data_IF_086639419658
#
_entry.id   IF_086639419658
#
_cell.length_a   1.000
_cell.length_b   1.000
_cell.length_c   1.000
_cell.angle_alpha   90.00
_cell.angle_beta   90.00
_cell.angle_gamma   90.00
#
_symmetry.space_group_name_H-M   'P 1'
#
loop_
_entity.id
_entity.type
_entity.pdbx_description
1 polymer ?
#
# COMPACT_ATOMS: atom_id res chain seq x y z
N UNK A 1 20.39 -15.28 -4.44
CA UNK A 1 19.35 -15.04 -3.78
C UNK A 1 18.46 -15.71 -3.58
N UNK A 2 18.07 -16.28 -2.39
CA UNK A 2 17.61 -17.18 -1.86
C UNK A 2 15.61 -16.54 -2.18
N UNK A 3 14.81 -17.45 -2.65
CA UNK A 3 13.33 -17.28 -2.84
C UNK A 3 13.45 -18.48 -2.03
N UNK A 4 11.53 -18.87 -1.57
CA UNK A 4 11.38 -19.99 -0.92
C UNK A 4 9.90 -20.37 -2.10
N UNK A 5 10.22 -21.45 -2.58
CA UNK A 5 9.09 -21.92 -3.56
C UNK A 5 7.75 -22.96 -2.49
N UNK A 6 7.02 -22.78 -3.70
CA UNK A 6 5.59 -23.40 -2.65
C UNK A 6 5.33 -22.48 -1.21
N UNK A 7 5.23 -21.44 -1.90
CA UNK A 7 4.28 -20.62 -0.59
C UNK A 7 2.91 -21.49 -1.41
N UNK A 8 1.88 -22.08 -0.72
CA UNK A 8 0.76 -22.33 -0.65
C UNK A 8 0.20 -21.11 -0.55
N UNK A 9 -0.37 -20.43 -1.43
CA UNK A 9 -1.45 -19.40 -1.10
C UNK A 9 -2.62 -20.42 -0.57
N UNK A 10 -3.19 -19.99 0.64
CA UNK A 10 -4.72 -20.75 0.88
C UNK A 10 -5.23 -20.63 -0.35
N UNK A 11 -5.81 -21.48 -0.94
CA UNK A 11 -7.21 -21.49 -2.07
C UNK A 11 -8.01 -20.27 -1.81
N UNK A 12 -7.40 -19.19 -2.32
CA UNK A 12 -8.14 -18.25 -2.67
C UNK A 12 -8.81 -18.01 -3.87
N UNK A 13 -10.42 -18.05 -3.98
CA UNK A 13 -11.02 -17.65 -4.86
C UNK A 13 -10.22 -16.45 -5.43
N UNK A 14 -9.97 -16.54 -6.91
CA UNK A 14 -9.79 -15.00 -7.41
C UNK A 14 -11.34 -14.25 -7.45
N UNK A 15 -11.31 -13.62 -6.73
CA UNK A 15 -13.03 -12.46 -6.89
C UNK A 15 -12.80 -12.04 -8.14
N UNK A 16 -13.50 -12.30 -9.17
CA UNK A 16 -14.19 -11.77 -10.33
C UNK A 16 -14.51 -10.29 -10.79
N UNK A 17 -15.17 -9.90 -9.63
CA UNK A 17 -15.31 -8.47 -9.67
C UNK A 17 -15.27 -8.05 -7.66
N UNK A 18 -14.71 -6.75 -7.99
CA UNK A 18 -15.56 -6.10 -6.78
C UNK A 18 -16.46 -5.49 -6.52
N UNK A 19 -17.12 -5.99 -5.07
CA UNK A 19 -18.35 -5.32 -5.03
C UNK A 19 -18.46 -3.75 -3.88
N UNK A 20 -19.08 -3.03 -4.38
CA UNK A 20 -19.05 -2.01 -3.46
C UNK A 20 -19.74 -2.46 -2.15
N UNK A 21 -19.06 -1.94 -0.73
CA UNK A 21 -19.48 -2.25 0.25
C UNK A 21 -20.88 -1.13 0.36
N UNK A 22 -21.39 -1.66 1.39
CA UNK A 22 -22.84 -0.91 1.96
C UNK A 22 -22.09 0.33 2.14
N UNK A 23 -23.10 1.29 1.98
CA UNK A 23 -22.95 2.83 2.77
C UNK A 23 -22.66 2.92 4.31
N UNK A 24 -21.56 3.16 4.88
CA UNK A 24 -21.39 3.18 6.59
C UNK A 24 -22.57 4.36 7.14
N UNK A 25 -23.05 3.97 7.97
CA UNK A 25 -23.70 4.61 8.93
C UNK A 25 -23.04 6.01 9.41
N UNK A 26 -22.10 5.94 9.80
CA UNK A 26 -20.70 6.79 9.93
C UNK A 26 -19.30 6.49 9.38
N UNK A 27 -18.97 7.37 9.21
CA UNK A 27 -17.41 7.33 8.76
C UNK A 27 -16.19 7.84 9.77
N UNK A 28 -15.44 7.34 10.08
CA UNK A 28 -14.12 8.07 11.00
C UNK A 28 -13.24 8.62 9.91
N UNK A 29 -12.89 9.61 9.55
CA UNK A 29 -11.83 10.13 8.92
C UNK A 29 -10.54 11.09 9.58
N UNK A 30 -9.71 9.96 9.59
CA UNK A 30 -8.15 10.11 10.77
C UNK A 30 -7.70 11.72 9.81
N UNK A 31 -7.54 12.42 10.58
CA UNK A 31 -6.55 13.41 10.15
C UNK A 31 -4.84 13.31 10.27
N UNK A 32 -4.53 11.89 10.25
CA UNK A 32 -3.31 11.28 9.87
C UNK A 32 -3.31 10.41 9.09
N UNK A 33 -3.09 10.39 7.93
CA UNK A 33 -3.22 9.10 7.14
C UNK A 33 -1.42 9.00 6.81
N UNK A 34 -0.99 9.58 7.01
CA UNK A 34 1.08 9.26 6.40
C UNK A 34 1.83 9.38 8.52
N UNK A 35 3.09 8.13 8.39
CA UNK A 35 3.37 8.73 9.37
C UNK A 35 4.20 10.19 9.66
N UNK A 36 4.39 11.07 10.80
CA UNK A 36 4.58 11.94 10.55
C UNK A 36 3.93 13.14 10.33
N UNK A 37 2.93 13.36 9.72
CA UNK A 37 2.40 14.18 8.82
C UNK A 37 1.36 14.75 10.04
N UNK A 38 1.58 16.24 10.69
CA UNK A 38 0.17 16.95 11.07
C UNK A 38 -1.01 17.40 10.01
N UNK A 39 -1.56 17.38 10.43
CA UNK A 39 -2.94 17.71 9.65
C UNK A 39 -4.02 19.29 10.74
N UNK A 40 -4.11 19.72 9.86
CA UNK A 40 -4.92 20.87 10.66
C UNK A 40 -6.73 20.58 10.04
N UNK A 41 -7.50 20.25 11.01
CA UNK A 41 -8.97 20.14 10.97
C UNK A 41 -9.47 21.51 10.11
N UNK A 42 -10.28 21.17 8.93
CA UNK A 42 -10.35 22.48 7.95
C UNK A 42 -12.02 22.18 8.40
N UNK A 43 -12.83 21.29 9.70
CA UNK A 43 -14.33 21.38 9.61
C UNK A 43 -14.50 21.25 11.49
N UNK A 44 -15.56 21.13 11.91
CA UNK A 44 -15.95 21.38 13.05
C UNK A 44 -17.07 20.87 13.27
N UNK A 45 -17.61 20.42 14.56
CA UNK A 45 -18.68 19.46 14.67
C UNK A 45 -19.62 20.27 14.87
N UNK A 46 -21.36 19.79 13.51
CA UNK A 46 -22.06 20.36 13.18
C UNK A 46 -21.79 20.96 11.83
N UNK A 47 -20.80 21.03 11.14
CA UNK A 47 -20.87 21.26 9.70
C UNK A 47 -21.62 19.84 8.86
N UNK A 48 -22.28 20.32 7.71
CA UNK A 48 -22.16 19.77 6.53
C UNK A 48 -21.21 19.80 5.79
N UNK A 49 -20.70 18.51 5.29
CA UNK A 49 -19.86 17.86 4.56
C UNK A 49 -20.58 17.38 2.83
N UNK A 50 -19.73 17.42 2.02
CA UNK A 50 -19.75 17.04 0.71
C UNK A 50 -19.06 15.62 0.69
N UNK A 51 -19.26 14.91 -0.38
CA UNK A 51 -18.74 13.81 -0.61
C UNK A 51 -17.40 14.40 -1.16
N UNK A 52 -16.47 14.23 -1.37
CA UNK A 52 -14.85 14.91 -2.24
C UNK A 52 -14.51 16.16 -1.30
N UNK A 53 -15.18 16.77 -0.21
CA UNK A 53 -14.85 17.84 0.00
C UNK A 53 -13.86 17.63 1.11
N UNK A 54 -12.81 18.73 1.13
CA UNK A 54 -11.90 18.63 1.89
C UNK A 54 -12.06 18.75 3.29
N UNK A 55 -11.76 17.82 4.24
CA UNK A 55 -11.79 18.10 5.74
C UNK A 55 -10.54 18.16 6.64
N UNK A 56 -9.70 17.76 6.12
CA UNK A 56 -8.18 18.43 6.73
C UNK A 56 -6.83 18.52 5.65
N UNK A 57 -5.77 19.35 5.87
CA UNK A 57 -5.11 19.49 5.12
C UNK A 57 -3.60 19.75 5.84
N UNK A 58 -2.27 19.62 5.28
CA UNK A 58 -1.06 20.11 5.84
C UNK A 58 -0.87 20.70 6.67
N UNK A 59 -0.74 20.87 7.92
CA UNK A 59 0.15 22.55 7.88
C UNK A 59 1.23 23.54 7.65
N UNK A 60 2.03 22.42 7.21
CA UNK A 60 2.97 23.10 6.38
C UNK A 60 2.98 23.36 4.48
N UNK A 61 2.18 24.60 5.00
CA UNK A 61 1.71 25.25 3.93
C UNK A 61 2.93 25.44 2.77
N UNK A 62 4.36 25.66 3.04
CA UNK A 62 5.60 26.24 2.97
C UNK A 62 6.23 24.85 2.24
N UNK A 63 5.99 23.87 2.55
CA UNK A 63 7.21 22.48 2.53
C UNK A 63 6.29 21.89 1.37
N UNK A 64 4.35 22.08 1.48
CA UNK A 64 3.69 21.39 0.58
C UNK A 64 3.97 19.63 -0.07
N UNK A 65 4.07 19.06 1.66
CA UNK A 65 4.50 17.44 1.19
C UNK A 65 3.49 16.85 1.59
N UNK A 66 2.38 17.23 2.48
CA UNK A 66 0.90 16.18 2.77
C UNK A 66 0.15 16.49 1.46
N UNK A 67 -0.47 15.50 1.66
CA UNK A 67 -1.68 14.95 0.60
C UNK A 67 -3.21 15.51 1.18
N UNK A 68 -4.04 15.93 0.42
CA UNK A 68 -5.06 16.55 1.07
C UNK A 68 -6.53 15.02 1.79
N UNK A 69 -6.97 15.34 2.80
CA UNK A 69 -7.85 14.38 3.44
C UNK A 69 -9.26 15.13 3.11
N UNK A 70 -10.14 13.67 2.46
CA UNK A 70 -11.47 14.10 2.05
C UNK A 70 -12.49 13.52 3.13
N UNK A 71 -13.52 14.07 2.90
CA UNK A 71 -15.01 13.09 3.42
C UNK A 71 -15.20 12.10 2.51
N UNK A 72 -15.24 10.95 2.77
CA UNK A 72 -15.47 9.72 1.88
C UNK A 72 -17.15 9.84 1.62
N UNK A 73 -18.07 10.39 2.45
CA UNK A 73 -19.23 10.52 2.31
C UNK A 73 -20.06 11.92 2.27
N UNK A 74 -21.09 12.22 1.81
CA UNK A 74 -21.61 13.34 2.53
C UNK A 74 -22.42 13.36 3.53
N UNK A 75 -22.88 14.19 4.53
CA UNK A 75 -22.85 14.18 5.80
C UNK A 75 -22.80 15.26 6.72
N UNK A 76 -23.03 14.91 8.14
CA UNK A 76 -22.85 15.83 9.07
C UNK A 76 -21.36 15.87 9.92
N UNK A 77 -21.09 16.98 10.10
CA UNK A 77 -19.72 16.14 11.35
C UNK A 77 -20.08 15.98 12.73
N UNK A 78 -20.50 14.92 13.17
CA UNK A 78 -21.04 14.92 14.89
C UNK A 78 -20.28 15.16 15.71
N UNK A 79 -18.64 14.58 15.32
CA UNK A 79 -18.10 15.35 16.80
C UNK A 79 -16.32 15.26 16.34
N UNK A 80 -15.64 15.51 16.69
CA UNK A 80 -14.34 15.18 16.15
C UNK A 80 -13.21 14.49 17.65
N UNK A 81 -13.24 13.34 17.30
CA UNK A 81 -12.47 12.18 18.44
C UNK A 81 -11.15 12.02 18.24
N UNK A 82 -10.72 11.04 19.09
CA UNK A 82 -9.72 10.65 18.94
C UNK A 82 -9.63 9.15 18.78
N UNK A 83 -9.23 8.26 17.57
CA UNK A 83 -8.99 7.05 16.74
C UNK A 83 -7.89 6.52 16.78
N UNK A 84 -7.76 5.26 16.56
CA UNK A 84 -6.11 4.57 16.31
C UNK A 84 -6.36 4.21 14.92
N UNK A 85 -4.92 4.53 14.67
CA UNK A 85 -4.35 3.94 13.18
C UNK A 85 -4.15 2.59 13.21
N UNK A 86 -3.80 2.30 12.11
CA UNK A 86 -2.90 1.44 11.94
C UNK A 86 -1.75 0.84 12.57
N UNK A 87 -0.60 2.04 12.37
CA UNK A 87 0.93 1.75 13.59
C UNK A 87 0.31 1.72 14.77
N UNK A 88 -1.03 1.73 15.42
CA UNK A 88 -1.59 1.98 17.03
C UNK A 88 -1.10 3.16 17.57
N UNK A 89 -0.87 4.63 16.57
CA UNK A 89 -0.66 5.73 16.98
C UNK A 89 -2.15 6.01 16.92
N UNK A 90 -2.37 7.12 18.29
CA UNK A 90 -3.59 8.11 18.23
C UNK A 90 -3.63 9.35 17.15
N UNK A 91 -4.86 9.63 16.12
CA UNK A 91 -4.99 10.36 15.54
C UNK A 91 -6.37 10.96 16.03
N UNK A 92 -6.55 12.41 15.59
CA UNK A 92 -7.83 13.38 15.96
C UNK A 92 -8.50 12.73 14.19
N UNK A 93 -9.62 12.47 14.43
CA UNK A 93 -10.61 12.14 13.34
C UNK A 93 -11.72 12.72 13.25
N UNK A 94 -12.29 13.78 12.02
CA UNK A 94 -13.60 13.68 12.01
C UNK A 94 -14.97 12.50 11.93
N UNK A 95 -15.79 12.45 12.89
CA UNK A 95 -17.00 11.57 12.62
C UNK A 95 -18.38 12.08 11.95
N UNK A 96 -18.13 11.55 11.26
CA UNK A 96 -18.99 12.00 9.86
C UNK A 96 -20.56 11.32 9.86
N UNK A 97 -21.60 11.55 10.44
CA UNK A 97 -22.74 10.95 9.80
C UNK A 97 -22.88 11.28 8.74
N UNK A 98 -23.51 9.90 7.69
CA UNK A 98 -23.64 9.46 6.42
C UNK A 98 -25.21 10.45 6.07
N UNK A 99 -25.25 11.22 5.30
CA UNK A 99 -26.97 12.08 4.89
C UNK A 99 -26.28 13.05 3.73
N UNK A 100 -27.37 12.67 2.63
CA UNK A 100 -27.79 13.72 1.54
C UNK A 100 -27.13 13.14 -0.10
N UNK A 101 -26.96 13.57 -0.87
CA UNK A 101 -26.58 13.43 -1.60
C UNK A 101 -25.22 12.99 -2.13
N UNK A 102 -24.91 12.23 -2.67
CA UNK A 102 -23.52 11.78 -2.92
C UNK A 102 -23.11 12.56 -4.06
N UNK A 103 -21.66 12.81 -4.53
CA UNK A 103 -21.43 14.12 -5.49
C UNK A 103 -20.81 12.72 -6.78
N UNK A 104 -20.19 12.02 -6.15
CA UNK A 104 -19.43 10.94 -7.34
C UNK A 104 -20.15 9.35 -7.53
N UNK A 105 -20.78 9.08 -6.10
CA UNK A 105 -21.73 7.78 -6.24
C UNK A 105 -22.47 7.60 -7.27
N UNK A 106 -22.63 6.21 -8.06
CA UNK A 106 -23.24 6.07 -8.98
C UNK A 106 -23.47 7.52 -10.22
N UNK A 107 -22.96 8.14 -10.44
CA UNK A 107 -22.66 9.34 -11.62
C UNK A 107 -21.73 9.15 -12.09
N UNK A 108 -21.66 8.94 -13.60
CA UNK A 108 -20.43 9.35 -14.74
C UNK A 108 -20.00 10.58 -14.90
N UNK A 109 -18.79 10.61 -14.57
CA UNK A 109 -17.86 11.57 -14.78
C UNK A 109 -17.59 11.95 -15.99
N UNK A 110 -17.23 13.43 -16.46
CA UNK A 110 -16.57 13.69 -18.17
C UNK A 110 -15.01 13.32 -17.93
N UNK A 111 -14.69 12.98 -18.52
CA UNK A 111 -13.02 12.65 -18.78
C UNK A 111 -12.49 13.99 -19.18
N UNK A 112 -11.13 14.13 -18.20
CA UNK A 112 -10.66 15.26 -18.36
C UNK A 112 -9.29 14.85 -19.48
N UNK A 113 -8.80 15.56 -20.64
CA UNK A 113 -7.71 15.20 -21.07
C UNK A 113 -6.16 16.02 -20.05
N UNK A 114 -5.79 14.36 -19.43
CA UNK A 114 -4.67 14.67 -18.87
C UNK A 114 -4.01 15.03 -19.44
N UNK A 115 -3.34 15.14 -20.97
CA UNK A 115 -2.38 15.19 -21.23
C UNK A 115 -2.06 16.70 -21.66
N UNK A 116 -2.95 17.75 -21.14
CA UNK A 116 -2.83 19.24 -21.55
C UNK A 116 -1.96 19.78 -20.12
N UNK A 117 -1.97 18.93 -18.76
CA UNK A 117 -1.32 19.09 -17.35
C UNK A 117 -0.14 19.00 -17.83
N UNK A 118 0.29 20.34 -17.28
CA UNK A 118 2.80 19.77 -16.61
C UNK A 118 2.42 19.42 -15.69
N UNK A 119 3.73 18.83 -15.58
CA UNK A 119 3.87 18.36 -14.70
C UNK A 119 3.93 18.76 -12.92
N UNK A 120 4.30 20.10 -13.05
CA UNK A 120 4.10 21.07 -11.53
C UNK A 120 2.45 20.73 -11.29
N UNK A 121 1.59 21.11 -12.54
CA UNK A 121 -0.15 21.19 -12.14
C UNK A 121 -0.89 19.83 -11.90
N UNK A 122 0.30 18.74 -12.21
CA UNK A 122 -0.12 17.13 -11.91
C UNK A 122 0.21 17.15 -10.68
N UNK A 123 0.97 17.54 -10.04
CA UNK A 123 1.84 17.61 -8.54
C UNK A 123 0.54 18.13 -7.72
N UNK A 124 0.52 19.34 -8.27
CA UNK A 124 -0.86 20.04 -7.48
C UNK A 124 -2.11 19.39 -7.22
N UNK A 125 -2.07 18.35 -8.57
CA UNK A 125 -3.74 17.62 -8.34
C UNK A 125 -3.44 16.61 -7.29
N UNK A 126 -2.74 15.79 -7.58
CA UNK A 126 -2.16 14.71 -6.67
C UNK A 126 -2.25 15.06 -4.96
N UNK A 127 -1.98 16.47 -4.73
CA UNK A 127 -2.36 16.60 -3.45
C UNK A 127 -3.36 17.28 -3.09
N UNK A 128 -4.10 17.62 -4.19
CA UNK A 128 -5.47 18.11 -4.12
C UNK A 128 -6.21 17.22 -4.31
N UNK A 129 -6.07 16.25 -4.53
CA UNK A 129 -6.88 14.72 -4.71
C UNK A 129 -7.00 14.07 -3.69
N UNK A 130 -5.22 14.00 -2.89
CA UNK A 130 -5.70 13.19 -1.80
C UNK A 130 -4.89 11.75 -2.08
N UNK A 131 -4.26 12.17 -3.32
CA UNK A 131 -3.32 10.81 -3.60
C UNK A 131 -2.08 10.31 -3.15
N UNK A 132 -1.53 9.17 -2.52
CA UNK A 132 -0.52 8.16 -1.93
C UNK A 132 -0.22 7.37 -3.01
N UNK A 133 0.70 7.77 -2.59
CA UNK A 133 1.62 6.09 -2.82
C UNK A 133 1.47 4.85 -1.80
N UNK A 134 1.25 3.69 -2.21
CA UNK A 134 0.69 2.67 -1.41
C UNK A 134 1.39 1.66 -1.48
N UNK A 135 2.91 1.91 -2.43
CA UNK A 135 3.75 0.19 -2.86
C UNK A 135 4.13 -0.35 -1.51
N UNK A 136 4.72 0.60 -0.60
CA UNK A 136 5.16 0.08 0.54
C UNK A 136 4.56 -0.36 1.66
N UNK A 137 3.67 -0.62 1.30
CA UNK A 137 2.51 -0.81 2.73
C UNK A 137 2.25 0.42 3.35
N UNK A 138 2.52 1.45 3.44
CA UNK A 138 2.13 2.90 3.81
C UNK A 138 1.44 3.96 2.97
N UNK A 139 0.97 4.62 3.27
CA UNK A 139 0.26 5.65 2.48
C UNK A 139 1.64 6.63 2.96
N UNK A 140 2.02 7.15 1.65
CA UNK A 140 2.94 8.26 1.22
C UNK A 140 2.44 9.33 0.02
N UNK A 141 2.78 10.70 0.92
CA UNK A 141 2.17 11.54 -0.23
C UNK A 141 3.31 11.31 -1.64
N UNK A 142 2.08 10.87 -2.56
CA UNK A 142 2.80 10.85 -4.08
C UNK A 142 3.78 11.89 -4.34
N UNK A 143 3.01 13.36 -4.75
CA UNK A 143 3.74 14.57 -5.08
C UNK A 143 4.96 14.93 -4.13
N UNK A 144 5.27 14.75 -3.09
CA UNK A 144 6.18 14.57 -1.91
C UNK A 144 6.92 13.58 -2.72
N UNK A 145 6.89 12.38 -2.44
CA UNK A 145 7.47 11.43 -2.96
C UNK A 145 8.32 11.53 -4.12
N UNK A 146 7.69 12.13 -5.15
CA UNK A 146 8.19 12.93 -7.09
C UNK A 146 9.27 14.04 -6.46
N UNK A 147 8.48 14.90 -5.54
CA UNK A 147 9.55 16.09 -5.25
C UNK A 147 10.52 16.11 -4.53
N UNK A 148 10.91 15.17 -4.00
CA UNK A 148 11.99 14.86 -3.36
C UNK A 148 12.96 13.96 -3.71
N UNK A 149 12.30 13.19 -4.97
CA UNK A 149 13.26 12.69 -5.98
C UNK A 149 13.87 13.26 -7.70
N UNK A 150 13.21 14.41 -7.86
CA UNK A 150 13.63 15.10 -8.82
C UNK A 150 15.10 15.77 -9.26
N UNK A 151 15.87 15.39 -8.50
CA UNK A 151 17.33 15.89 -8.86
C UNK A 151 18.39 14.88 -9.55
N UNK A 152 17.45 13.38 -9.76
CA UNK A 152 18.01 12.50 -10.08
C UNK A 152 17.92 12.38 -11.42
N UNK A 153 19.17 12.01 -12.13
CA UNK A 153 19.59 11.37 -13.88
C UNK A 153 19.02 9.99 -13.86
N UNK A 154 18.07 9.75 -15.20
CA UNK A 154 17.51 8.53 -15.43
C UNK A 154 16.48 8.23 -14.36
N UNK A 155 15.37 8.74 -14.43
CA UNK A 155 14.01 8.33 -13.81
C UNK A 155 13.36 7.52 -14.76
N UNK A 156 12.75 6.63 -14.07
CA UNK A 156 11.81 5.15 -14.58
C UNK A 156 10.37 5.68 -13.50
N UNK A 157 9.36 4.75 -13.87
CA UNK A 157 8.31 4.64 -12.95
C UNK A 157 8.37 3.28 -13.11
N UNK A 158 8.21 2.50 -12.09
CA UNK A 158 7.82 0.69 -11.87
C UNK A 158 6.66 0.35 -11.11
N UNK A 159 6.20 -0.01 -11.93
CA UNK A 159 4.87 -0.65 -11.50
C UNK A 159 4.92 -2.22 -11.47
N UNK A 160 4.58 -2.56 -9.93
CA UNK A 160 4.57 -3.85 -9.73
C UNK A 160 2.79 -4.38 -9.68
N UNK A 161 2.65 -5.40 -11.08
CA UNK A 161 1.36 -5.81 -11.28
C UNK A 161 0.46 -7.02 -10.56
N UNK A 162 0.95 -7.15 -9.05
CA UNK A 162 0.56 -7.88 -8.26
C UNK A 162 0.84 -7.81 -6.72
N UNK A 163 0.31 -8.67 -5.79
CA UNK A 163 0.66 -8.12 -4.76
C UNK A 163 1.73 -8.47 -3.82
N UNK A 164 2.59 -7.43 -2.85
CA UNK A 164 3.75 -7.97 -2.12
C UNK A 164 3.84 -9.52 -1.29
N UNK A 165 2.77 -9.40 -0.56
CA UNK A 165 2.02 -10.54 0.54
C UNK A 165 1.26 -11.06 -0.56
N UNK A 166 1.96 -13.28 -0.49
CA UNK A 166 1.32 -13.83 -0.80
C UNK A 166 -0.16 -13.90 -0.68
N UNK A 167 -0.50 -13.91 0.45
CA UNK A 167 -2.03 -13.98 1.10
C UNK A 167 -2.92 -12.85 0.64
N UNK A 168 -2.23 -11.61 0.18
CA UNK A 168 -3.38 -10.62 -0.42
C UNK A 168 -3.51 -10.54 -2.02
N UNK A 169 -4.89 -10.50 -2.62
CA UNK A 169 -5.28 -10.35 -3.70
C UNK A 169 -5.42 -8.99 -4.73
N UNK A 170 -5.12 -7.91 -3.87
CA UNK A 170 -6.06 -6.89 -3.96
C UNK A 170 -5.52 -6.11 -5.39
N UNK A 171 -4.35 -5.88 -5.20
CA UNK A 171 -3.35 -5.27 -6.33
C UNK A 171 -3.20 -6.02 -7.70
N UNK A 172 -3.33 -7.83 -7.10
CA UNK A 172 -3.61 -8.87 -8.70
C UNK A 172 -4.59 -8.10 -9.10
N UNK A 173 -6.03 -8.03 -8.21
CA UNK A 173 -7.36 -7.79 -9.18
C UNK A 173 -7.48 -6.44 -9.55
N UNK A 174 -7.00 -5.69 -9.10
CA UNK A 174 -7.04 -4.05 -9.72
C UNK A 174 -6.47 -3.97 -10.71
N UNK A 175 -4.91 -5.07 -11.40
CA UNK A 175 -4.39 -5.18 -12.15
C UNK A 175 -5.05 -5.64 -13.32
N UNK A 176 -5.87 -6.72 -12.95
CA UNK A 176 -6.14 -7.46 -14.21
C UNK A 176 -7.97 -7.08 -14.17
N UNK A 177 -9.02 -6.66 -13.47
CA UNK A 177 -10.24 -5.90 -13.80
C UNK A 177 -10.27 -4.36 -14.27
N UNK A 178 -8.81 -3.59 -14.11
CA UNK A 178 -8.79 -2.51 -14.38
C UNK A 178 -7.62 -1.86 -15.13
N UNK A 179 -7.25 -3.02 -15.82
CA UNK A 179 -5.85 -2.81 -16.76
C UNK A 179 -5.53 -1.34 -17.27
N UNK A 180 -6.60 -1.02 -17.99
CA UNK A 180 -6.58 0.42 -18.77
C UNK A 180 -6.14 1.64 -18.10
N UNK A 181 -6.97 1.86 -16.88
CA UNK A 181 -7.05 2.58 -15.73
C UNK A 181 -5.61 2.80 -15.30
N UNK A 182 -4.97 1.14 -14.92
CA UNK A 182 -3.67 1.28 -14.20
C UNK A 182 -2.57 2.00 -15.22
N UNK A 183 -2.80 1.13 -16.56
CA UNK A 183 -2.05 1.72 -17.21
C UNK A 183 -2.01 3.38 -17.68
N UNK A 184 -3.33 4.33 -18.00
CA UNK A 184 -3.23 5.20 -17.84
C UNK A 184 -2.90 6.01 -16.34
N UNK A 185 -2.82 5.93 -15.26
CA UNK A 185 -2.82 6.46 -14.39
C UNK A 185 -1.28 6.10 -14.46
N UNK A 186 -0.64 5.06 -14.57
CA UNK A 186 1.06 4.77 -14.75
C UNK A 186 1.83 6.23 -15.60
N UNK A 187 0.74 6.14 -16.89
CA UNK A 187 1.50 7.58 -17.65
C UNK A 187 1.54 8.73 -17.46
N UNK A 188 -0.08 9.43 -16.41
CA UNK A 188 0.21 10.39 -15.85
C UNK A 188 1.06 10.38 -14.72
N UNK A 189 1.60 9.69 -13.76
CA UNK A 189 2.78 9.67 -12.96
C UNK A 189 4.17 9.60 -13.67
N UNK A 190 4.43 9.26 -15.22
CA UNK A 190 5.73 9.45 -15.72
C UNK A 190 6.03 10.55 -16.21
N UNK A 191 4.66 11.39 -16.55
CA UNK A 191 4.34 13.00 -16.90
C UNK A 191 5.28 13.97 -15.71
N UNK A 192 4.21 13.19 -14.57
CA UNK A 192 4.13 14.02 -13.22
C UNK A 192 5.70 13.99 -12.62
N UNK A 193 6.58 12.94 -12.67
CA UNK A 193 7.60 12.33 -12.35
C UNK A 193 8.58 12.65 -13.65
N UNK A 194 8.76 13.65 -14.88
CA UNK A 194 9.64 13.56 -15.81
C UNK A 194 10.05 12.16 -16.20
N UNK A 195 9.52 10.94 -15.83
CA UNK A 195 10.40 9.79 -16.34
C UNK A 195 11.15 9.54 -17.89
N UNK A 196 12.23 8.82 -17.48
CA UNK A 196 12.31 8.61 -19.54
C UNK A 196 11.55 7.02 -19.38
N UNK A 197 11.07 6.84 -19.27
CA UNK A 197 10.28 5.31 -19.30
C UNK A 197 9.53 4.68 -17.76
N UNK A 198 8.55 3.75 -18.30
CA UNK A 198 7.90 2.88 -17.31
C UNK A 198 8.01 1.39 -17.46
N UNK A 199 8.63 0.55 -16.60
CA UNK A 199 8.44 -0.37 -16.65
C UNK A 199 7.39 -1.26 -15.51
N UNK A 200 6.49 -2.23 -16.21
CA UNK A 200 5.65 -3.56 -16.12
C UNK A 200 6.11 -4.38 -15.34
N UNK A 201 6.33 -4.65 -14.36
CA UNK A 201 6.68 -6.10 -13.77
C UNK A 201 5.30 -7.27 -13.26
N UNK A 202 5.01 -7.86 -14.29
CA UNK A 202 3.53 -8.76 -14.71
C UNK A 202 3.66 -9.92 -14.29
N UNK A 203 2.72 -11.04 -13.45
CA UNK A 203 2.85 -12.06 -12.83
C UNK A 203 3.04 -13.19 -14.04
N UNK A 204 3.97 -13.83 -14.26
CA UNK A 204 4.19 -15.13 -15.19
C UNK A 204 2.95 -15.38 -15.34
N UNK A 205 1.93 -15.94 -14.53
CA UNK A 205 0.64 -16.36 -14.76
C UNK A 205 -0.43 -15.82 -14.79
N UNK A 206 -0.34 -14.18 -15.33
CA UNK A 206 -1.45 -13.21 -15.25
C UNK A 206 -2.86 -13.50 -16.18
N UNK A 207 -3.85 -13.61 -15.85
CA UNK A 207 -4.48 -13.42 -16.96
C UNK A 207 -5.14 -12.47 -18.30
N UNK A 208 -3.94 -11.57 -17.97
CA UNK A 208 -4.61 -10.11 -19.34
C UNK A 208 -2.88 -10.29 -19.31
N UNK A 209 -2.75 -9.13 -20.73
CA UNK A 209 -1.85 -8.86 -21.21
C UNK A 209 -1.56 -7.57 -21.33
N UNK A 210 -0.58 -6.78 -21.17
CA UNK A 210 -0.53 -5.17 -21.48
C UNK A 210 -0.12 -4.80 -22.80
N UNK A 211 -1.34 -3.87 -23.90
CA UNK A 211 -0.71 -4.04 -25.02
C UNK A 211 0.42 -3.33 -25.12
N UNK A 212 1.60 -3.58 -25.65
CA UNK A 212 2.62 -2.19 -26.02
C UNK A 212 1.92 -0.79 -27.26
N UNK A 213 0.38 -1.33 -27.80
CA UNK A 213 0.31 0.03 -29.09
C UNK A 213 0.07 1.21 -28.13
N UNK A 214 -0.16 1.05 -26.97
CA UNK A 214 -0.89 1.61 -26.09
C UNK A 214 -0.10 3.32 -25.49
N UNK A 215 1.13 3.16 -25.86
CA UNK A 215 2.40 3.77 -25.17
C UNK A 215 2.88 4.81 -26.51
N UNK A 216 2.27 4.50 -27.69
CA UNK A 216 3.01 5.39 -28.67
C UNK A 216 4.53 5.57 -28.94
N UNK A 217 5.37 6.69 -29.05
CA UNK A 217 6.83 6.79 -28.56
C UNK A 217 7.07 6.60 -27.15
N UNK A 218 6.08 5.92 -26.36
CA UNK A 218 7.36 6.34 -24.85
C UNK A 218 7.76 4.85 -24.62
N UNK A 219 8.91 4.83 -24.09
CA UNK A 219 9.78 3.78 -23.43
C UNK A 219 9.06 2.86 -22.56
N UNK A 220 8.69 1.89 -23.01
CA UNK A 220 8.28 0.68 -21.92
C UNK A 220 8.93 -0.44 -22.12
N UNK A 221 8.89 -1.19 -20.27
CA UNK A 221 9.48 -2.34 -20.89
C UNK A 221 8.43 -3.24 -19.54
N UNK A 222 8.28 -4.60 -20.56
CA UNK A 222 7.05 -5.57 -19.69
C UNK A 222 7.82 -6.44 -19.43
N UNK A 223 8.11 -6.54 -18.25
CA UNK A 223 8.72 -7.70 -17.39
C UNK A 223 7.86 -8.95 -16.52
N UNK A 224 8.37 -10.20 -16.78
CA UNK A 224 7.30 -10.89 -16.23
C UNK A 224 8.12 -11.66 -14.94
N UNK A 225 7.45 -11.61 -13.86
CA UNK A 225 7.84 -12.10 -12.67
C UNK A 225 7.27 -13.93 -11.88
N UNK A 226 8.03 -14.41 -11.41
CA UNK A 226 7.45 -15.17 -10.91
C UNK A 226 6.76 -15.50 -9.88
N UNK A 227 5.74 -15.26 -9.77
CA UNK A 227 5.13 -15.07 -8.21
C UNK A 227 5.09 -16.11 -7.16
N UNK A 228 5.40 -17.48 -7.50
CA UNK A 228 5.22 -18.41 -7.06
C UNK A 228 6.24 -18.70 -6.45
N UNK A 229 7.18 -17.57 -6.04
CA UNK A 229 8.62 -17.52 -5.25
C UNK A 229 8.53 -16.14 -4.34
N UNK A 230 8.64 -16.07 -3.48
CA UNK A 230 8.63 -15.25 -2.25
C UNK A 230 9.77 -14.95 -1.61
N UNK A 231 10.37 -13.71 -1.34
CA UNK A 231 10.17 -12.32 -1.73
C UNK A 231 9.99 -12.44 -3.58
N UNK A 232 9.30 -11.82 -4.29
CA UNK A 232 9.38 -11.18 -5.87
C UNK A 232 8.98 -9.68 -5.86
N UNK A 233 8.55 -9.20 -5.01
CA UNK A 233 7.98 -7.98 -5.04
C UNK A 233 8.84 -6.67 -4.29
N UNK A 234 9.87 -6.71 -3.57
CA UNK A 234 10.68 -6.33 -3.40
C UNK A 234 11.01 -4.85 -4.27
N UNK A 235 10.75 -4.09 -4.20
CA UNK A 235 12.33 -3.29 -4.83
C UNK A 235 12.89 -3.41 -5.30
N UNK A 236 14.41 -4.33 -4.89
CA UNK A 236 15.30 -5.11 -5.31
C UNK A 236 15.20 -5.87 -6.21
N UNK A 237 14.07 -6.91 -5.52
CA UNK A 237 14.08 -8.03 -7.24
C UNK A 237 13.49 -7.45 -8.17
N UNK A 238 12.01 -6.55 -7.93
CA UNK A 238 11.67 -5.86 -9.46
C UNK A 238 13.02 -4.88 -10.51
N UNK A 239 13.82 -4.46 -9.61
CA UNK A 239 15.11 -3.94 -10.10
C UNK A 239 15.86 -5.22 -11.00
N UNK A 240 16.04 -6.27 -10.14
CA UNK A 240 16.85 -7.42 -10.82
C UNK A 240 15.77 -7.95 -11.89
N UNK A 241 14.93 -8.16 -12.13
CA UNK A 241 13.79 -8.62 -13.03
C UNK A 241 14.04 -7.55 -14.34
N UNK A 242 14.16 -6.33 -13.89
CA UNK A 242 13.84 -5.47 -15.23
C UNK A 242 15.16 -5.32 -15.94
N UNK A 243 16.26 -5.41 -14.81
CA UNK A 243 17.51 -4.94 -15.31
C UNK A 243 17.50 -6.37 -16.31
N UNK A 244 17.21 -7.72 -15.60
CA UNK A 244 17.59 -8.77 -17.10
C UNK A 244 16.87 -8.83 -17.99
N UNK A 245 15.78 -8.24 -18.45
CA UNK A 245 15.25 -7.85 -19.58
C UNK A 245 16.16 -6.91 -20.29
N UNK A 246 16.62 -6.17 -19.98
CA UNK A 246 17.22 -4.75 -20.26
C UNK A 246 18.06 -5.01 -21.09
N UNK A 247 18.62 -6.94 -21.03
CA UNK A 247 19.95 -7.31 -22.08
C UNK A 247 19.34 -7.21 -23.26
N UNK A 248 18.13 -6.99 -24.05
CA UNK A 248 17.65 -6.97 -25.29
C UNK A 248 17.74 -5.43 -25.76
N UNK A 249 18.50 -5.48 -26.84
CA UNK A 249 18.84 -3.55 -27.12
C UNK A 249 17.24 -3.01 -27.22
N UNK A 250 16.53 -2.89 -27.29
CA UNK A 250 14.76 -2.38 -27.00
C UNK A 250 14.81 -1.32 -25.83
N UNK A 251 15.04 -2.78 -24.69
CA UNK A 251 15.17 -2.04 -23.20
C UNK A 251 16.27 -1.99 -22.45
N UNK A 252 17.55 -1.44 -23.56
CA UNK A 252 18.57 -1.14 -22.58
C UNK A 252 18.77 -0.28 -21.89
N UNK A 253 18.04 1.12 -22.08
CA UNK A 253 17.66 1.67 -21.56
C UNK A 253 17.49 1.94 -19.61
N UNK A 254 16.34 0.46 -19.08
CA UNK A 254 16.25 0.28 -18.16
C UNK A 254 17.25 -0.27 -17.06
N UNK A 255 18.56 -0.48 -18.03
CA UNK A 255 19.93 -1.11 -17.43
C UNK A 255 19.81 0.06 -15.82
N UNK A 256 19.79 1.03 -16.43
CA UNK A 256 19.90 2.46 -15.03
C UNK A 256 18.95 2.42 -14.26
N UNK A 257 17.97 1.22 -13.97
CA UNK A 257 17.09 1.17 -13.09
C UNK A 257 17.54 1.11 -11.65
N UNK A 258 17.27 1.92 -10.51
CA UNK A 258 17.92 2.26 -9.29
C UNK A 258 16.89 2.65 -8.07
N UNK A 259 17.00 2.28 -7.17
CA UNK A 259 16.04 2.87 -5.64
C UNK A 259 15.44 3.91 -6.18
N UNK A 260 15.79 5.07 -6.34
CA UNK A 260 15.25 6.03 -6.51
C UNK A 260 14.20 5.93 -7.35
N UNK A 261 13.97 5.66 -8.35
CA UNK A 261 12.99 5.54 -9.19
C UNK A 261 11.60 5.08 -8.32
N UNK A 262 10.73 5.73 -9.28
CA UNK A 262 9.01 5.75 -8.41
C UNK A 262 8.68 4.63 -8.56
N UNK A 263 8.37 4.06 -7.79
CA UNK A 263 7.55 2.28 -7.37
C UNK A 263 6.11 2.41 -6.79
N UNK A 264 5.75 1.85 -8.20
CA UNK A 264 4.01 1.84 -7.70
C UNK A 264 3.10 0.67 -7.39
N UNK A 265 2.03 0.79 -6.94
CA UNK A 265 1.08 -0.42 -7.12
C UNK A 265 0.08 -0.05 -7.74
N UNK A 266 -0.99 -0.99 -8.18
CA UNK A 266 -2.20 -1.01 -9.06
C UNK A 266 -3.43 -0.36 -8.59
N UNK A 267 -3.45 0.00 -7.48
CA UNK A 267 -4.28 0.49 -6.85
C UNK A 267 -3.80 2.40 -6.95
N UNK A 268 -2.39 2.52 -6.27
CA UNK A 268 -1.95 4.36 -6.80
C UNK A 268 -2.02 4.49 -7.86
N UNK A 269 -1.80 3.66 -9.00
CA UNK A 269 -2.33 3.67 -10.82
C UNK A 269 -3.82 4.28 -11.07
N UNK A 270 -4.72 3.39 -10.09
CA UNK A 270 -6.14 3.99 -10.43
C UNK A 270 -6.68 5.00 -9.56
N UNK A 271 -5.77 5.44 -8.33
CA UNK A 271 -6.44 6.68 -7.58
C UNK A 271 -5.72 7.62 -8.13
N UNK A 272 -4.52 7.76 -9.47
CA UNK A 272 -4.16 8.89 -10.14
C UNK A 272 -5.14 8.74 -11.32
N UNK A 273 -5.59 7.99 -12.07
CA UNK A 273 -6.41 7.85 -13.15
C UNK A 273 -7.85 8.74 -12.68
N UNK A 274 -8.49 8.42 -11.34
CA UNK A 274 -9.59 8.35 -10.47
C UNK A 274 -9.29 9.82 -10.73
N UNK A 275 -8.36 10.52 -10.16
CA UNK A 275 -8.29 12.18 -9.62
C UNK A 275 -7.89 12.93 -10.78
N UNK A 276 -7.05 12.20 -11.80
CA UNK A 276 -7.00 13.35 -12.66
C UNK A 276 -7.92 13.25 -13.79
N UNK A 277 -7.74 12.23 -14.30
CA UNK A 277 -9.26 11.95 -15.82
C UNK A 277 -10.19 11.96 -15.08
N UNK A 278 -11.42 11.63 -14.14
CA UNK A 278 -12.32 11.65 -13.17
C UNK A 278 -12.72 12.64 -11.95
N UNK A 279 -11.37 13.54 -11.94
CA UNK A 279 -11.43 14.87 -11.13
C UNK A 279 -12.02 14.53 -9.81
N UNK A 280 -11.92 12.78 -9.37
CA UNK A 280 -12.64 12.35 -7.85
C UNK A 280 -11.04 12.00 -7.05
N UNK A 281 -11.62 12.69 -5.57
CA UNK A 281 -10.51 12.59 -4.87
C UNK A 281 -10.62 11.52 -4.68
N UNK A 282 -9.47 10.82 -3.72
CA UNK A 282 -9.24 9.55 -3.24
C UNK A 282 -10.44 9.63 -1.86
N UNK A 283 -11.72 8.88 -1.95
CA UNK A 283 -12.46 8.91 -0.93
C UNK A 283 -12.90 7.21 -1.18
N UNK A 284 -12.57 6.12 -2.10
CA UNK A 284 -12.39 4.82 -2.29
C UNK A 284 -11.07 4.11 -1.82
N UNK A 285 -11.37 2.72 -1.19
CA UNK A 285 -10.03 1.55 -1.29
C UNK A 285 -10.66 0.49 -1.77
N UNK A 286 -10.16 -0.23 -2.40
CA UNK A 286 -10.10 -1.65 -2.91
C UNK A 286 -9.61 -2.49 -1.87
N UNK A 287 -10.48 -3.01 -1.20
CA UNK A 287 -10.06 -4.09 0.24
C UNK A 287 -10.70 -5.49 0.24
N UNK A 288 -9.41 -6.37 0.42
CA UNK A 288 -9.79 -7.47 0.53
C UNK A 288 -10.28 -8.17 1.82
N UNK A 289 -11.74 -8.39 1.61
CA UNK A 289 -11.79 -9.36 3.43
C UNK A 289 -11.65 -10.67 3.27
N UNK A 290 -11.06 -11.63 4.33
CA UNK A 290 -11.21 -12.79 4.06
C UNK A 290 -10.72 -13.36 5.93
N UNK A 291 -10.66 -14.64 5.66
CA UNK A 291 -10.46 -15.16 7.19
C UNK A 291 -11.62 -16.97 7.47
N UNK A 292 -10.83 -17.02 8.02
CA UNK A 292 -11.41 -18.99 8.69
C UNK A 292 -12.99 -18.28 9.38
N UNK A 293 -12.74 -17.49 10.02
CA UNK A 293 -13.85 -17.20 10.93
C UNK A 293 -15.38 -16.33 10.40
N UNK A 294 -14.59 -16.03 9.31
CA UNK A 294 -15.88 -15.03 8.45
C UNK A 294 -16.65 -16.43 7.51
N UNK A 295 -18.25 -15.09 7.60
CA UNK A 295 -19.11 -16.50 6.67
C UNK A 295 -18.89 -16.53 5.32
N UNK A 296 -18.55 -15.29 4.90
CA UNK A 296 -17.96 -15.56 3.35
C UNK A 296 -17.06 -14.28 3.15
N UNK A 297 -15.80 -14.31 2.18
CA UNK A 297 -14.94 -13.74 1.72
C UNK A 297 -15.67 -12.74 0.87
N UNK A 298 -14.70 -11.39 0.75
CA UNK A 298 -15.17 -11.11 -0.54
C UNK A 298 -14.09 -9.52 -0.85
N UNK A 299 -14.44 -9.21 -2.23
CA UNK A 299 -13.60 -7.92 -2.61
C UNK A 299 -14.37 -6.80 -2.71
N UNK A 300 -14.06 -5.58 -1.56
CA UNK A 300 -14.86 -4.68 -2.03
C UNK A 300 -14.06 -3.57 -2.21
N UNK A 301 -15.20 -2.51 -2.84
CA UNK A 301 -15.03 -1.10 -2.89
C UNK A 301 -15.29 -0.21 -1.77
N UNK A 302 -14.38 0.22 -0.68
CA UNK A 302 -15.02 0.96 0.72
C UNK A 302 -14.70 2.02 0.19
N UNK A 303 -15.58 2.37 1.26
CA UNK A 303 -15.66 3.92 1.57
C UNK A 303 -14.28 4.67 2.70
N UNK A 304 -13.55 5.22 2.52
CA UNK A 304 -12.52 5.69 3.72
C UNK A 304 -12.84 5.89 4.78
N UNK A 305 -12.71 5.40 5.81
CA UNK A 305 -13.26 6.06 7.27
C UNK A 305 -14.64 4.48 7.60
N UNK A 306 -14.67 3.97 7.13
CA UNK A 306 -15.67 2.62 7.09
C UNK A 306 -15.05 1.45 7.94
N UNK A 307 -15.49 1.42 9.19
CA UNK A 307 -14.95 0.40 10.41
C UNK A 307 -14.72 -0.69 9.83
N UNK A 308 -13.24 -1.20 10.26
CA UNK A 308 -12.97 -3.26 10.07
C UNK A 308 -13.95 -3.70 10.75
N UNK A 309 -15.10 -3.47 11.51
CA UNK A 309 -16.24 -4.06 12.01
C UNK A 309 -17.62 -4.19 10.59
N UNK A 310 -17.64 -3.58 10.09
CA UNK A 310 -18.41 -2.75 9.75
C UNK A 310 -18.16 -4.05 8.08
N UNK A 311 -16.93 -4.00 7.56
CA UNK A 311 -16.75 -5.06 6.94
C UNK A 311 -16.92 -6.29 7.13
N UNK A 312 -16.63 -6.81 8.29
CA UNK A 312 -16.84 -8.15 9.02
C UNK A 312 -18.65 -8.42 8.68
N UNK A 313 -19.24 -7.44 9.08
CA UNK A 313 -20.77 -7.52 8.92
C UNK A 313 -21.11 -7.58 7.52
N UNK A 314 -20.28 -6.80 6.34
CA UNK A 314 -20.81 -7.06 5.30
C UNK A 314 -20.51 -8.35 4.53
N UNK A 315 -19.19 -9.04 5.15
CA UNK A 315 -19.27 -10.32 5.16
C UNK A 315 -20.34 -11.56 5.43
N UNK A 316 -21.18 -10.84 6.00
CA UNK A 316 -22.09 -11.80 6.95
C UNK A 316 -22.09 -12.15 8.40
N UNK A 317 -20.98 -11.57 8.63
CA UNK A 317 -20.22 -11.69 10.22
C UNK A 317 -19.56 -12.98 10.19
N UNK A 318 -19.47 -13.39 12.01
CA UNK A 318 -18.67 -13.90 12.10
C UNK A 318 -19.30 -15.37 12.37
N UNK A 319 -18.67 -17.06 11.78
CA UNK A 319 -19.21 -18.36 12.44
C UNK A 319 -18.52 -18.03 13.50
N UNK A 320 -16.72 -18.05 13.90
CA UNK A 320 -16.79 -17.98 14.80
C UNK A 320 -15.82 -16.81 15.70
N UNK A 321 -15.65 -16.53 16.89
CA UNK A 321 -15.07 -15.19 17.22
C UNK A 321 -13.77 -15.47 16.73
N UNK A 322 -12.61 -14.27 15.65
CA UNK A 322 -11.54 -14.09 15.41
C UNK A 322 -10.85 -14.35 16.60
N UNK A 323 -9.86 -15.04 16.39
CA UNK A 323 -8.19 -14.91 17.96
C UNK A 323 -7.11 -13.73 17.48
N UNK A 324 -6.86 -13.29 16.19
CA UNK A 324 -6.05 -11.90 15.61
C UNK A 324 -6.86 -11.49 14.35
N UNK A 325 -6.74 -10.27 13.86
CA UNK A 325 -7.35 -9.87 13.28
C UNK A 325 -6.04 -9.25 12.31
N UNK A 326 -5.30 -9.36 10.86
CA UNK A 326 -4.12 -8.81 10.49
C UNK A 326 -4.78 -8.27 8.87
N UNK A 327 -4.12 -7.20 8.81
CA UNK A 327 -4.17 -6.14 7.99
C UNK A 327 -3.32 -5.84 6.84
N UNK A 328 -3.28 -6.17 5.90
CA UNK A 328 -2.41 -6.15 4.75
C UNK A 328 -1.48 -7.39 4.51
N UNK A 329 -2.00 -8.39 4.93
CA UNK A 329 -1.52 -9.75 4.53
C UNK A 329 -0.72 -10.31 5.98
N UNK A 330 -0.41 -11.81 5.60
CA UNK A 330 -0.37 -12.59 7.25
C UNK A 330 1.31 -12.44 7.12
N UNK A 331 1.96 -12.17 5.80
CA UNK A 331 3.57 -11.95 6.35
C UNK A 331 3.92 -10.57 6.85
N UNK A 332 3.77 -9.21 6.04
CA UNK A 332 3.84 -8.43 5.76
C UNK A 332 3.33 -7.52 6.52
N UNK A 333 2.25 -8.03 7.15
CA UNK A 333 0.51 -7.20 7.54
C UNK A 333 0.85 -6.90 9.25
N UNK A 334 0.05 -6.14 9.55
CA UNK A 334 -0.22 -5.47 10.76
C UNK A 334 -1.36 -6.54 11.65
N UNK A 335 -0.71 -6.45 12.60
CA UNK A 335 -1.93 -7.72 13.58
C UNK A 335 -2.58 -6.59 14.61
N UNK A 336 -3.57 -6.01 14.76
CA UNK A 336 -4.67 -5.27 15.12
C UNK A 336 -5.57 -5.96 16.37
N UNK A 337 -5.27 -5.33 17.27
CA UNK A 337 -6.90 -5.74 18.41
C UNK A 337 -8.10 -5.19 18.23
N UNK A 338 -8.27 -3.99 17.74
CA UNK A 338 -9.87 -2.97 17.46
C UNK A 338 -10.05 -3.20 15.91
N UNK A 339 -11.64 -3.79 16.14
CA UNK A 339 -12.36 -3.39 14.90
C UNK A 339 -12.85 -2.01 14.45
N UNK A 340 -12.93 -1.27 15.46
CA UNK A 340 -13.20 0.08 15.27
C UNK A 340 -12.58 0.90 14.45
N UNK A 341 -11.28 0.28 14.13
CA UNK A 341 -9.94 0.98 13.40
C UNK A 341 -10.35 1.32 11.95
N UNK A 342 -10.83 2.57 11.43
CA UNK A 342 -11.43 2.65 10.49
C UNK A 342 -10.32 2.23 9.20
N UNK A 343 -10.85 2.44 7.65
CA UNK A 343 -10.29 1.83 6.63
C UNK A 343 -9.51 2.99 6.02
N UNK A 344 -8.16 3.06 5.95
CA UNK A 344 -7.71 4.27 5.86
C UNK A 344 -6.64 4.40 4.27
N UNK A 345 -6.33 5.17 3.71
CA UNK A 345 -5.77 5.19 2.28
C UNK A 345 -4.70 3.71 2.00
N UNK A 346 -3.97 3.33 3.19
CA UNK A 346 -2.68 2.39 3.36
C UNK A 346 -3.72 1.02 3.48
N UNK A 347 -5.04 0.51 3.74
CA UNK A 347 -5.82 -0.91 3.94
C UNK A 347 -5.90 -0.55 2.84
N UNK A 348 -5.59 -2.68 2.35
CA UNK A 348 -5.45 -3.36 1.34
C UNK A 348 -6.31 -4.69 1.71
N UNK A 349 -6.20 -5.24 2.88
CA UNK A 349 -6.66 -6.60 2.86
C UNK A 349 -6.73 -6.17 4.81
N UNK A 350 -8.33 -7.12 5.08
CA UNK A 350 -8.32 -7.65 6.62
C UNK A 350 -8.62 -9.04 6.45
N UNK A 351 -7.47 -9.68 7.19
CA UNK A 351 -8.23 -10.87 7.66
C UNK A 351 -8.34 -11.77 8.95
N UNK A 352 -9.33 -12.61 8.99
CA UNK A 352 -9.72 -12.61 10.92
C UNK A 352 -9.42 -14.12 10.34
N UNK A 353 -8.33 -14.05 11.72
CA UNK A 353 -7.81 -15.50 12.12
C UNK A 353 -8.52 -16.50 13.26
N UNK A 354 -8.79 -17.67 13.23
CA UNK A 354 -9.08 -18.43 14.44
C UNK A 354 -8.15 -19.16 14.96
N UNK A 355 -8.29 -19.64 16.22
CA UNK A 355 -6.95 -19.47 17.10
C UNK A 355 -6.33 -20.67 17.22
N UNK A 356 -7.10 -21.82 16.16
CA UNK A 356 -6.74 -22.63 14.82
C UNK A 356 -5.02 -22.48 14.24
N UNK A 357 -5.47 -21.45 13.56
CA UNK A 357 -4.18 -20.86 13.05
C UNK A 357 -3.28 -20.50 13.39
N UNK A 358 -3.51 -19.88 14.77
CA UNK A 358 -2.02 -19.17 16.02
C UNK A 358 -0.99 -20.01 15.86
N UNK A 359 -0.34 -19.21 15.97
CA UNK A 359 0.68 -19.95 17.01
C UNK A 359 1.02 -19.56 18.18
N UNK A 360 0.53 -20.48 19.34
CA UNK A 360 1.13 -19.69 20.70
C UNK A 360 2.09 -19.72 21.27
N UNK A 361 2.78 -20.50 20.78
CA UNK A 361 4.27 -20.81 21.55
C UNK A 361 5.06 -19.17 21.40
N UNK A 362 5.50 -18.99 22.34
CA UNK A 362 6.44 -17.95 22.93
C UNK A 362 7.75 -18.12 22.49
N UNK A 363 8.27 -16.68 22.23
CA UNK A 363 9.45 -16.60 21.88
C UNK A 363 10.60 -16.75 22.90
N UNK A 364 11.59 -17.76 22.57
CA UNK A 364 13.07 -17.66 23.07
C UNK A 364 14.21 -16.71 23.46
N UNK A 365 15.14 -17.21 23.78
CA UNK A 365 16.65 -16.79 23.25
C UNK A 365 16.78 -17.12 21.85
N UNK A 366 17.78 -16.09 21.74
CA UNK A 366 18.90 -16.32 20.38
C UNK A 366 19.46 -17.85 20.57
N UNK A 367 19.35 -18.95 19.80
CA UNK A 367 20.17 -19.97 19.79
C UNK A 367 21.72 -19.78 18.29
N UNK A 368 21.81 -18.96 18.23
CA UNK A 368 22.54 -18.98 16.56
C UNK A 368 22.59 -19.59 16.23
N UNK A 369 21.87 -19.97 15.43
CA UNK A 369 21.28 -21.38 14.82
C UNK A 369 21.84 -20.59 13.25
N UNK A 370 21.73 -19.35 13.34
CA UNK A 370 22.25 -18.60 11.63
C UNK A 370 21.45 -18.86 10.63
N UNK A 371 20.07 -19.36 10.85
CA UNK A 371 18.89 -19.38 9.65
C UNK A 371 18.52 -18.20 9.40
N UNK A 372 18.30 -17.39 9.83
CA UNK A 372 17.87 -16.17 9.69
C UNK A 372 18.72 -15.29 8.82
N UNK A 373 20.10 -15.58 8.68
CA UNK A 373 21.57 -15.10 7.75
C UNK A 373 21.04 -16.04 6.53
N UNK A 374 21.00 -16.85 6.42
CA UNK A 374 20.80 -18.05 5.51
C UNK A 374 20.03 -17.84 4.47
N UNK A 375 18.67 -17.21 5.01
CA UNK A 375 17.15 -17.27 4.35
C UNK A 375 17.56 -15.51 3.17
N UNK A 376 17.81 -15.16 4.28
CA UNK A 376 17.91 -13.30 4.12
C UNK A 376 18.46 -13.32 2.55
N UNK A 377 17.06 -12.41 1.36
CA UNK A 377 17.62 -12.08 0.35
C UNK A 377 18.22 -11.41 0.22
N UNK A 378 18.72 -10.22 0.78
CA UNK A 378 19.58 -9.32 1.36
C UNK A 378 20.64 -9.60 1.89
N UNK A 379 21.20 -10.77 2.11
CA UNK A 379 22.58 -10.53 3.22
C UNK A 379 22.05 -10.00 4.09
N UNK A 380 21.87 -9.87 4.96
CA UNK A 380 22.05 -8.84 5.94
C UNK A 380 22.32 -10.14 7.54
N UNK A 381 22.54 -9.63 8.61
CA UNK A 381 22.39 -10.13 9.84
C UNK A 381 22.03 -10.15 10.48
N UNK A 382 20.09 -10.79 10.62
CA UNK A 382 19.42 -10.26 11.33
C UNK A 382 19.28 -10.62 13.05
N UNK A 383 19.93 -11.27 13.10
CA UNK A 383 20.45 -11.79 14.81
C UNK A 383 20.79 -11.00 15.61
N UNK A 384 22.14 -10.01 14.94
CA UNK A 384 22.83 -9.43 15.23
C UNK A 384 22.10 -8.09 15.06
N UNK A 385 21.32 -7.74 14.45
CA UNK A 385 20.43 -6.28 14.16
C UNK A 385 19.60 -6.67 15.48
N UNK A 386 19.06 -8.01 15.60
CA UNK A 386 18.35 -7.83 16.63
C UNK A 386 18.68 -7.54 17.94
N UNK A 387 19.87 -8.09 18.31
CA UNK A 387 20.44 -7.50 19.59
C UNK A 387 20.92 -6.89 19.53
N UNK A 388 21.07 -5.94 18.46
CA UNK A 388 21.25 -4.31 18.66
C UNK A 388 20.55 -3.75 19.33
N UNK A 389 19.10 -3.42 19.18
CA UNK A 389 17.78 -2.91 19.73
C UNK A 389 17.71 -3.54 21.09
N UNK A 390 17.52 -4.98 21.06
CA UNK A 390 17.10 -5.42 22.50
C UNK A 390 18.01 -5.58 23.64
N UNK A 391 19.35 -6.09 23.15
CA UNK A 391 20.39 -5.95 24.24
C UNK A 391 21.22 -4.74 24.38
N UNK A 392 21.55 -3.99 23.52
CA UNK A 392 21.86 -2.87 23.07
C UNK A 392 23.56 -3.19 22.50
N UNK A 393 23.30 -4.40 21.99
CA UNK A 393 24.64 -4.61 21.70
C UNK A 393 25.45 -4.18 20.58
N UNK A 394 26.53 -3.33 20.87
CA UNK A 394 27.32 -2.50 19.92
C UNK A 394 27.52 -2.97 18.32
N UNK A 395 27.12 -2.62 17.32
CA UNK A 395 27.64 -3.32 15.71
C UNK A 395 28.48 -1.85 15.72
N UNK A 396 29.75 -2.28 14.62
CA UNK A 396 29.79 -1.35 13.69
C UNK A 396 28.95 -0.84 12.79
N UNK A 397 29.12 0.68 12.55
CA UNK A 397 28.40 1.71 12.08
C UNK A 397 27.66 0.90 10.54
N UNK A 398 28.69 0.29 10.17
CA UNK A 398 28.65 -0.26 8.10
C UNK A 398 27.82 -1.49 8.44
N UNK A 399 27.40 -2.20 9.69
CA UNK A 399 26.50 -2.99 10.14
C UNK A 399 25.42 -2.52 10.06
N UNK A 400 25.24 -2.04 10.67
CA UNK A 400 23.96 -1.04 11.93
C UNK A 400 23.73 -0.68 10.30
N UNK A 401 24.02 0.09 9.58
CA UNK A 401 23.57 0.94 8.14
C UNK A 401 23.10 0.32 6.91
N UNK A 402 23.56 -1.37 7.20
CA UNK A 402 22.55 -2.11 6.15
C UNK A 402 21.88 -2.86 6.64
N UNK A 403 20.17 -2.54 7.38
CA UNK A 403 19.46 -2.32 7.66
C UNK A 403 17.93 -1.65 6.93
N UNK A 404 18.82 -0.48 6.38
CA UNK A 404 18.21 0.11 5.61
C UNK A 404 17.69 -0.53 4.24
N UNK A 405 18.66 -1.76 3.89
CA UNK A 405 18.47 -2.83 2.96
C UNK A 405 17.29 -3.71 2.91
N UNK A 406 16.85 -3.72 4.17
CA UNK A 406 15.42 -4.79 4.50
C UNK A 406 14.20 -4.39 3.65
N UNK A 407 14.08 -5.79 3.10
CA UNK A 407 12.82 -5.14 2.31
C UNK A 407 11.44 -5.98 2.91
N UNK A 408 11.53 -5.77 4.13
CA UNK A 408 10.41 -6.02 5.22
C UNK A 408 9.54 -7.68 4.98
N UNK A 409 10.59 -8.12 4.40
CA UNK A 409 10.00 -10.14 3.72
C UNK A 409 9.73 -10.44 4.55
N UNK A 410 10.13 -10.64 6.12
CA UNK A 410 9.70 -11.43 7.48
C UNK A 410 10.60 -12.90 7.11
N UNK A 411 10.76 -12.89 6.19
CA UNK A 411 11.67 -14.36 6.00
C UNK A 411 12.27 -14.83 7.26
N UNK A 412 13.14 -13.75 7.51
CA UNK A 412 13.94 -14.67 8.53
C UNK A 412 13.00 -14.45 10.11
N UNK A 413 11.89 -14.46 10.33
CA UNK A 413 10.97 -14.85 11.07
C UNK A 413 10.31 -16.41 11.34
N UNK A 414 9.57 -16.27 9.99
CA UNK A 414 9.45 -17.23 9.62
C UNK A 414 10.67 -18.75 9.68
N UNK A 415 11.90 -18.86 9.45
CA UNK A 415 13.08 -19.52 9.58
C UNK A 415 13.35 -19.80 11.06
N UNK A 416 12.86 -18.88 12.02
CA UNK A 416 13.30 -18.59 13.31
C UNK A 416 12.81 -19.16 14.19
N UNK A 417 13.84 -20.92 14.62
CA UNK A 417 13.31 -21.50 15.47
C UNK A 417 12.77 -20.69 17.25
N UNK A 418 13.59 -19.94 17.07
CA UNK A 418 13.38 -19.39 18.62
C UNK A 418 12.19 -18.09 18.51
N UNK A 419 11.74 -17.85 17.52
CA UNK A 419 10.39 -17.30 17.40
C UNK A 419 10.31 -15.58 17.49
N UNK A 420 11.74 -14.93 17.56
CA UNK A 420 12.02 -13.87 17.44
C UNK A 420 11.39 -12.91 16.31
N UNK A 421 10.88 -11.76 16.65
CA UNK A 421 10.76 -10.67 15.90
C UNK A 421 11.83 -9.61 14.86
N UNK A 422 12.27 -10.41 14.58
CA UNK A 422 13.35 -10.04 13.95
C UNK A 422 13.21 -8.83 12.45
N UNK A 423 12.36 -9.36 11.77
CA UNK A 423 12.05 -8.06 10.58
C UNK A 423 11.37 -6.54 11.14
N UNK A 424 10.01 -7.22 12.19
CA UNK A 424 10.14 -5.95 13.36
C UNK A 424 10.73 -5.12 13.89
N UNK A 425 11.54 -6.11 14.42
CA UNK A 425 12.96 -5.10 14.88
C UNK A 425 14.15 -4.27 14.22
N UNK A 426 14.25 -4.98 12.86
CA UNK A 426 15.20 -4.35 12.29
C UNK A 426 14.13 -2.81 11.34
N UNK A 427 13.41 -3.21 11.39
CA UNK A 427 11.89 -1.81 11.02
C UNK A 427 11.99 -0.97 12.03
N UNK A 428 12.12 -1.15 13.24
CA UNK A 428 12.07 0.20 14.51
C UNK A 428 13.60 0.93 14.56
N UNK A 429 14.89 -0.06 14.13
CA UNK A 429 15.80 0.50 14.03
C UNK A 429 16.04 1.48 12.30
N UNK A 430 15.18 1.31 11.74
CA UNK A 430 15.22 2.21 10.64
C UNK A 430 14.24 3.15 10.94
N UNK A 431 13.46 3.36 11.41
CA UNK A 431 12.73 4.48 12.09
C UNK A 431 13.20 5.22 13.23
N UNK A 432 13.72 4.80 14.44
CA UNK A 432 14.84 5.81 15.49
C UNK A 432 16.34 5.81 14.58
N UNK A 433 16.66 5.79 13.98
CA UNK A 433 17.80 6.08 13.24
C UNK A 433 17.56 7.20 11.95
N UNK A 434 16.18 7.52 12.10
CA UNK A 434 16.29 8.66 11.11
C UNK A 434 15.90 10.12 12.27
#
# INVERSE_FOLDING_TARGET
MKTVTNFVSPGHRMFEKSVRSFLPQYTVIPFCQADGDEYSPGVEPGDSVREGQVVASSRNFLSSTGSDIHSSVPGTVESIEKCTLLNGNLSYAARIKTQGAFSYLGKVQKEIDWKIFASATLLDEFRSKGIVNTFSGKAVSLASEIKNSTLEKNRFVVVRMFDDDPGRFTDTMVASKYLNQVVIGARIARCAFEADGIAFVVPKKADFSIDESLFEDEKVSITYADTSKYPCGTVHKLMRHIRKNSKIPEYEIFSNINHKCLFLDPETCISIYEGIVLGIPVVERFVHVTGSCLKSAGMFKVRIGTSIKDLAQQCGGFNTSPAKIVVNGRIIGTGIADMDIPVTKEIKSVEFLSSAELCVQKSTPCIRCGHCRAICPEHLVPDLLYKMVTEGYLLSKDIAATSVLCGQCALCNSVCPARLPLCQTIDQLNKDGN
#
